data_IF_585889367202
#
_entry.id   IF_585889367202
#
_cell.length_a   1.000
_cell.length_b   1.000
_cell.length_c   1.000
_cell.angle_alpha   90.00
_cell.angle_beta   90.00
_cell.angle_gamma   90.00
#
_symmetry.space_group_name_H-M   'P 1'
#
loop_
_entity.id
_entity.type
_entity.pdbx_description
1 polymer ?
#
# COMPACT_ATOMS: atom_id res chain seq x y z
N UNK A 1 7.02 -4.18 3.87
CA UNK A 1 5.82 -5.02 3.39
C UNK A 1 5.39 -5.37 4.79
N UNK A 2 5.92 -6.49 5.55
CA UNK A 2 5.40 -7.42 6.49
C UNK A 2 4.04 -6.47 7.43
N UNK A 3 4.69 -5.77 8.32
CA UNK A 3 3.48 -4.74 8.92
C UNK A 3 2.44 -4.45 8.31
N UNK A 4 2.58 -3.78 6.83
CA UNK A 4 1.31 -3.55 6.23
C UNK A 4 0.29 -4.57 5.79
N UNK A 5 0.40 -5.86 5.64
CA UNK A 5 -0.04 -6.99 5.14
C UNK A 5 -1.05 -7.91 6.46
N UNK A 6 0.20 -7.60 7.69
CA UNK A 6 -0.35 -7.91 9.22
C UNK A 6 -1.59 -7.03 9.71
N UNK A 7 -0.87 -5.50 9.41
CA UNK A 7 -2.63 -4.43 9.60
C UNK A 7 -3.97 -4.68 8.43
N UNK A 8 -3.38 -4.99 7.30
CA UNK A 8 -4.77 -5.39 6.61
C UNK A 8 -5.18 -6.65 6.77
N UNK A 9 -4.80 -7.87 6.89
CA UNK A 9 -5.10 -8.80 7.13
C UNK A 9 -5.95 -8.88 8.72
N UNK A 10 -5.38 -8.47 10.04
CA UNK A 10 -6.01 -8.41 11.06
C UNK A 10 -7.23 -7.66 11.17
N UNK A 11 -7.23 -6.40 10.05
CA UNK A 11 -8.43 -6.00 9.99
C UNK A 11 -10.04 -6.17 9.23
N UNK A 12 -9.32 -6.80 7.99
CA UNK A 12 -9.87 -7.29 7.36
C UNK A 12 -10.91 -8.50 7.05
N UNK A 13 -9.96 -9.93 8.00
CA UNK A 13 -10.20 -11.07 7.89
C UNK A 13 -11.49 -11.28 9.14
N UNK A 14 -11.62 -10.52 10.33
CA UNK A 14 -12.82 -10.77 11.20
C UNK A 14 -14.25 -9.77 10.43
N UNK A 15 -14.08 -9.01 9.46
CA UNK A 15 -14.85 -8.37 8.82
C UNK A 15 -15.77 -8.95 7.88
N UNK A 16 -14.74 -9.73 6.77
CA UNK A 16 -15.23 -11.06 5.71
C UNK A 16 -16.07 -12.11 6.97
N UNK A 17 -15.55 -12.85 8.24
CA UNK A 17 -16.29 -13.66 8.77
C UNK A 17 -17.78 -13.01 9.39
N UNK A 18 -17.57 -11.60 9.88
CA UNK A 18 -19.09 -11.32 10.18
C UNK A 18 -20.06 -10.85 9.16
N UNK A 19 -19.30 -10.97 7.37
CA UNK A 19 -20.27 -10.08 7.11
C UNK A 19 -20.83 -12.10 6.22
N UNK A 20 -20.05 -12.75 6.48
CA UNK A 20 -20.56 -14.25 5.88
C UNK A 20 -21.73 -14.87 7.14
N UNK A 21 -21.47 -14.36 8.72
CA UNK A 21 -22.29 -15.17 9.42
C UNK A 21 -23.74 -14.50 8.79
N UNK A 22 -23.58 -13.55 9.25
CA UNK A 22 -24.60 -12.14 8.54
C UNK A 22 -25.48 -12.03 7.50
N UNK A 23 -24.82 -12.96 6.49
CA UNK A 23 -25.13 -13.59 5.03
C UNK A 23 -26.04 -14.50 5.09
N UNK A 24 -25.49 -15.52 5.85
CA UNK A 24 -26.29 -16.97 6.17
C UNK A 24 -27.46 -16.41 7.27
N UNK A 25 -27.37 -15.75 8.60
CA UNK A 25 -28.62 -15.49 9.37
C UNK A 25 -29.60 -14.45 8.36
N UNK A 26 -29.29 -13.83 7.43
CA UNK A 26 -30.18 -12.76 6.46
C UNK A 26 -31.15 -13.83 5.88
N UNK A 27 -30.20 -14.99 5.28
CA UNK A 27 -31.30 -16.32 4.55
C UNK A 27 -31.46 -17.02 5.31
N UNK A 28 -31.64 -17.47 6.57
CA UNK A 28 -32.39 -18.19 7.67
C UNK A 28 -33.26 -17.80 8.11
N UNK A 29 -33.45 -16.36 8.81
CA UNK A 29 -34.34 -15.48 9.08
C UNK A 29 -35.31 -14.35 8.82
N UNK A 30 -35.11 -14.79 7.43
CA UNK A 30 -36.06 -14.17 6.30
C UNK A 30 -36.66 -15.02 5.19
N UNK A 31 -36.15 -16.28 5.44
CA UNK A 31 -36.44 -17.61 4.62
C UNK A 31 -36.22 -16.93 3.20
N UNK A 32 -34.72 -16.43 2.67
CA UNK A 32 -35.18 -16.12 1.45
C UNK A 32 -35.19 -16.99 0.36
N UNK A 33 -36.20 -16.83 -0.80
CA UNK A 33 -36.21 -17.60 -2.14
C UNK A 33 -35.27 -17.30 -2.49
N UNK A 34 -35.02 -18.26 -4.11
CA UNK A 34 -34.31 -18.31 -5.03
C UNK A 34 -34.02 -16.55 -5.05
N UNK A 35 -35.28 -15.50 -5.62
CA UNK A 35 -35.19 -14.38 -6.51
C UNK A 35 -34.59 -13.59 -5.57
N UNK A 36 -34.84 -13.90 -4.40
CA UNK A 36 -34.59 -12.61 -3.30
C UNK A 36 -32.91 -12.98 -2.85
N UNK A 37 -32.71 -13.88 -2.69
CA UNK A 37 -31.06 -14.79 -2.46
C UNK A 37 -30.44 -14.24 -3.69
N UNK A 38 -31.20 -14.24 -4.85
CA UNK A 38 -29.97 -13.25 -6.09
C UNK A 38 -30.11 -11.87 -6.29
N UNK A 39 -30.92 -11.47 -5.91
CA UNK A 39 -31.43 -10.07 -5.58
C UNK A 39 -30.30 -9.15 -4.36
N UNK A 40 -29.64 -10.10 -3.57
CA UNK A 40 -29.03 -9.87 -2.06
C UNK A 40 -27.72 -9.86 -2.78
N UNK A 41 -27.59 -10.95 -3.38
CA UNK A 41 -25.89 -11.34 -3.85
C UNK A 41 -25.52 -10.21 -5.08
N UNK A 42 -26.56 -9.63 -5.71
CA UNK A 42 -26.31 -9.10 -6.83
C UNK A 42 -26.07 -7.51 -6.34
N UNK A 43 -26.93 -7.38 -5.13
CA UNK A 43 -27.03 -5.78 -4.77
C UNK A 43 -26.02 -5.63 -4.04
N UNK A 44 -25.39 -7.07 -3.11
CA UNK A 44 -24.03 -6.63 -2.18
C UNK A 44 -22.86 -6.55 -3.06
N UNK A 45 -22.95 -7.65 -4.60
CA UNK A 45 -21.89 -7.60 -5.61
C UNK A 45 -21.15 -6.04 -6.16
N UNK A 46 -22.54 -5.41 -6.43
CA UNK A 46 -22.52 -4.24 -7.29
C UNK A 46 -22.28 -3.14 -6.04
N UNK A 47 -22.79 -2.79 -5.28
CA UNK A 47 -22.39 -1.61 -3.87
C UNK A 47 -20.60 -2.32 -3.26
N UNK A 48 -19.85 -3.31 -3.20
CA UNK A 48 -18.95 -3.96 -3.31
C UNK A 48 -17.82 -3.60 -4.12
N UNK A 49 -18.24 -3.07 -5.22
CA UNK A 49 -17.34 -3.32 -6.45
C UNK A 49 -17.39 -1.52 -6.48
N UNK A 50 -18.88 -0.87 -6.36
CA UNK A 50 -18.48 0.82 -6.35
C UNK A 50 -17.48 1.35 -5.16
N UNK A 51 -17.38 0.12 -3.90
CA UNK A 51 -16.86 0.38 -2.79
C UNK A 51 -15.21 0.42 -3.62
N UNK A 52 -14.86 -0.72 -3.83
CA UNK A 52 -13.66 -1.24 -4.41
C UNK A 52 -13.21 -0.12 -5.42
N UNK A 53 -13.51 0.29 -6.10
CA UNK A 53 -13.64 1.65 -7.35
C UNK A 53 -13.14 2.88 -6.55
N UNK A 54 -14.02 3.14 -5.67
CA UNK A 54 -13.88 4.54 -4.49
C UNK A 54 -12.40 4.41 -4.20
N UNK A 55 -11.68 2.83 -3.85
CA UNK A 55 -10.30 3.01 -2.88
C UNK A 55 -9.14 3.31 -3.68
N UNK A 56 -9.35 3.48 -5.28
CA UNK A 56 -8.82 4.36 -6.40
C UNK A 56 -8.31 5.32 -6.17
N UNK A 57 -9.16 5.79 -6.07
CA UNK A 57 -9.94 7.49 -5.58
C UNK A 57 -8.61 7.65 -4.41
N UNK A 58 -8.25 7.42 -3.00
CA UNK A 58 -7.71 7.38 -2.15
C UNK A 58 -6.05 7.40 -2.35
N UNK A 59 -5.70 8.63 -2.38
CA UNK A 59 -3.80 8.56 -2.79
C UNK A 59 -3.33 9.76 -2.25
N UNK A 60 -2.15 9.71 -1.43
CA UNK A 60 -2.14 11.19 -0.79
C UNK A 60 0.11 11.54 -1.56
N UNK A 61 0.03 12.95 -1.94
CA UNK A 61 1.31 12.88 -2.74
C UNK A 61 2.47 12.11 -1.71
N UNK A 62 3.26 11.85 -2.70
CA UNK A 62 5.14 10.90 -2.60
C UNK A 62 5.52 11.59 -1.56
N UNK A 63 5.78 11.16 -0.90
CA UNK A 63 7.04 12.01 -0.24
C UNK A 63 8.36 12.51 -0.63
N UNK A 64 8.58 13.94 -0.16
CA UNK A 64 9.75 14.15 -0.97
C UNK A 64 11.08 13.92 -0.31
N UNK A 65 11.37 12.97 -1.57
CA UNK A 65 13.17 12.39 -1.04
C UNK A 65 13.84 12.78 -2.71
N UNK A 66 15.17 13.18 -1.46
CA UNK A 66 16.30 14.03 -3.00
C UNK A 66 16.81 13.15 -4.15
N UNK A 67 16.52 13.64 -5.17
CA UNK A 67 16.97 12.75 -6.38
C UNK A 67 15.74 11.55 -7.09
N UNK A 68 14.75 11.53 -6.19
CA UNK A 68 13.62 10.89 -6.49
C UNK A 68 12.52 11.34 -6.84
N UNK A 69 12.16 12.17 -6.36
CA UNK A 69 10.58 13.15 -6.00
C UNK A 69 10.85 14.80 -5.95
N UNK A 70 12.10 14.97 -5.27
CA UNK A 70 12.50 16.51 -5.37
C UNK A 70 14.23 16.44 -6.41
N UNK A 71 14.16 17.48 -6.48
CA UNK A 71 15.73 17.65 -6.44
C UNK A 71 16.36 18.17 -5.35
N UNK A 72 17.72 17.97 -4.96
CA UNK A 72 18.79 18.49 -4.24
C UNK A 72 18.35 19.85 -3.86
N UNK A 73 18.01 20.36 -4.37
CA UNK A 73 17.74 21.98 -4.42
C UNK A 73 16.13 22.31 -3.69
N UNK A 74 15.11 21.03 -3.61
CA UNK A 74 14.31 21.00 -3.59
C UNK A 74 13.12 21.30 -4.07
N UNK A 75 13.61 21.80 -5.26
CA UNK A 75 12.63 22.11 -6.26
C UNK A 75 11.84 20.44 -7.15
N UNK A 76 10.23 20.73 -7.36
CA UNK A 76 9.80 19.70 -8.17
C UNK A 76 9.55 20.33 -9.24
N UNK A 77 9.01 19.76 -10.34
CA UNK A 77 9.81 17.91 -10.61
C UNK A 77 10.70 18.19 -11.21
N UNK A 78 11.45 16.73 -10.90
CA UNK A 78 12.68 16.14 -11.64
C UNK A 78 12.23 15.32 -12.72
N UNK A 79 12.97 15.02 -13.50
CA UNK A 79 12.37 14.28 -14.22
C UNK A 79 12.82 12.95 -14.36
N UNK A 80 11.82 11.89 -14.43
CA UNK A 80 12.51 10.62 -13.87
C UNK A 80 13.57 10.13 -14.82
N UNK A 81 14.68 10.18 -14.65
CA UNK A 81 16.01 9.62 -15.28
C UNK A 81 16.96 9.32 -13.97
N UNK A 82 16.95 7.63 -14.19
CA UNK A 82 17.52 6.54 -13.11
C UNK A 82 18.69 7.42 -12.17
N UNK A 83 19.53 8.62 -12.96
CA UNK A 83 20.72 9.43 -12.51
C UNK A 83 20.79 10.13 -11.69
N UNK A 84 19.36 10.46 -11.22
CA UNK A 84 19.13 11.93 -9.98
C UNK A 84 19.45 11.48 -8.77
N UNK A 85 20.26 10.23 -8.20
CA UNK A 85 20.61 9.99 -7.14
C UNK A 85 22.11 10.34 -6.87
N UNK A 86 22.99 11.04 -7.49
CA UNK A 86 24.24 11.40 -7.77
C UNK A 86 24.03 12.64 -7.89
N UNK A 87 24.77 13.60 -7.26
CA UNK A 87 24.93 14.92 -7.83
C UNK A 87 26.18 15.60 -6.81
N UNK A 88 26.81 16.28 -7.46
CA UNK A 88 28.57 16.93 -6.98
C UNK A 88 28.19 16.54 -5.22
N UNK A 89 27.54 17.30 -4.51
CA UNK A 89 27.42 17.38 -3.53
C UNK A 89 28.03 16.03 -2.59
N UNK A 90 27.62 15.09 -3.55
CA UNK A 90 27.70 13.33 -2.84
C UNK A 90 29.06 13.10 -3.56
N UNK A 91 29.18 13.56 -4.61
CA UNK A 91 30.57 12.60 -5.10
C UNK A 91 31.68 12.12 -4.29
N UNK A 92 31.55 13.10 -3.08
CA UNK A 92 33.22 12.75 -2.46
C UNK A 92 32.61 11.51 -1.22
N UNK A 93 31.70 10.59 -1.76
CA UNK A 93 31.06 9.39 -0.94
C UNK A 93 30.60 8.24 -2.30
N UNK A 94 31.82 7.13 -1.95
CA UNK A 94 31.09 6.08 -2.94
C UNK A 94 29.77 5.30 -2.81
N UNK A 95 28.80 6.09 -2.53
CA UNK A 95 27.35 5.43 -2.10
C UNK A 95 27.00 4.51 -3.07
N UNK A 96 26.43 3.70 -2.15
CA UNK A 96 25.40 2.58 -3.00
C UNK A 96 24.26 3.11 -3.10
N UNK A 97 24.13 2.37 -4.53
CA UNK A 97 22.50 2.55 -5.27
C UNK A 97 21.53 2.45 -4.46
N UNK A 98 21.48 0.85 -4.53
CA UNK A 98 20.24 -0.04 -3.80
C UNK A 98 20.33 0.04 -2.50
N UNK A 99 21.07 0.86 -1.26
CA UNK A 99 20.95 1.09 0.01
C UNK A 99 19.72 1.76 0.19
N UNK A 100 18.42 1.58 1.24
CA UNK A 100 17.87 2.32 1.60
C UNK A 100 18.10 1.98 2.87
N UNK A 101 17.91 3.52 3.81
CA UNK A 101 18.74 3.83 4.87
C UNK A 101 18.07 5.47 5.44
N UNK A 102 16.93 5.78 4.93
CA UNK A 102 16.26 7.10 5.19
C UNK A 102 16.68 8.23 6.15
N UNK A 103 17.37 9.59 5.62
CA UNK A 103 17.37 10.42 6.73
C UNK A 103 16.44 11.50 5.98
N UNK A 104 16.53 12.13 7.58
CA UNK A 104 15.53 13.81 7.09
C UNK A 104 16.80 14.29 7.62
N UNK A 105 17.09 15.53 6.64
CA UNK A 105 18.23 16.48 6.57
C UNK A 105 17.51 17.93 7.47
N UNK A 106 18.27 18.61 7.55
CA UNK A 106 17.78 19.82 8.80
C UNK A 106 17.20 20.80 7.68
N UNK A 107 17.13 20.41 6.26
CA UNK A 107 16.03 21.53 5.29
C UNK A 107 14.91 20.68 4.97
N UNK A 108 14.54 19.62 5.85
CA UNK A 108 13.40 19.02 5.27
C UNK A 108 12.95 18.20 4.46
N UNK A 109 13.98 17.73 3.77
CA UNK A 109 14.27 16.76 3.05
C UNK A 109 14.61 15.55 3.06
N UNK A 110 14.05 14.29 2.81
CA UNK A 110 14.70 13.11 2.97
C UNK A 110 15.68 12.63 2.05
N UNK A 111 16.26 12.13 2.18
CA UNK A 111 17.52 11.26 1.68
C UNK A 111 17.59 10.36 1.25
N UNK A 112 17.66 9.34 0.53
CA UNK A 112 18.12 7.57 0.21
C UNK A 112 18.83 7.48 1.44
N UNK A 113 19.90 7.48 1.54
CA UNK A 113 21.14 7.52 2.35
C UNK A 113 21.61 8.52 3.14
N UNK A 114 22.84 8.40 4.50
CA UNK A 114 23.33 9.14 4.92
C UNK A 114 24.36 9.55 4.09
N UNK A 115 25.29 8.87 2.82
CA UNK A 115 26.19 8.96 2.22
C UNK A 115 25.75 9.36 1.14
N UNK A 116 24.08 9.59 0.57
CA UNK A 116 23.69 10.31 -0.41
C UNK A 116 23.67 11.74 -0.11
N UNK A 117 22.82 11.97 1.38
CA UNK A 117 23.11 13.21 1.75
C UNK A 117 24.70 14.11 1.99
N UNK A 118 25.82 13.50 1.65
CA UNK A 118 27.06 13.36 1.62
C UNK A 118 27.59 13.84 3.11
N UNK A 119 27.18 13.03 3.99
CA UNK A 119 27.44 13.28 5.16
C UNK A 119 28.74 12.25 6.14
N UNK A 120 29.43 12.78 6.29
CA UNK A 120 30.88 12.30 6.72
C UNK A 120 30.62 11.79 8.21
N UNK A 121 30.57 11.95 9.46
CA UNK A 121 30.11 11.71 10.76
C UNK A 121 28.95 10.94 11.05
N UNK A 122 29.11 10.00 11.93
CA UNK A 122 27.54 9.89 12.69
C UNK A 122 27.54 9.99 14.28
N UNK A 123 27.05 10.56 14.86
CA UNK A 123 27.20 10.00 16.32
C UNK A 123 25.71 9.64 16.80
N UNK A 124 26.19 8.83 17.83
CA UNK A 124 24.72 8.31 18.12
C UNK A 124 24.30 9.47 19.39
N UNK A 125 23.05 10.05 19.35
CA UNK A 125 21.70 10.45 20.37
C UNK A 125 20.82 9.87 21.17
N UNK A 126 21.27 8.95 22.39
CA UNK A 126 20.15 8.04 22.86
C UNK A 126 20.15 6.75 21.74
N UNK A 127 18.22 6.72 21.44
CA UNK A 127 18.41 6.21 20.27
C UNK A 127 18.15 6.38 18.87
N UNK A 128 18.59 8.00 18.30
CA UNK A 128 18.87 8.51 17.15
C UNK A 128 20.05 8.19 16.86
N UNK A 129 20.23 8.28 15.63
CA UNK A 129 21.65 7.95 15.01
C UNK A 129 21.63 9.58 14.12
N UNK A 130 22.42 10.52 14.49
CA UNK A 130 22.41 12.15 13.96
C UNK A 130 24.13 12.24 12.87
N UNK A 131 23.48 12.44 11.45
CA UNK A 131 24.67 12.30 10.91
C UNK A 131 24.94 13.49 10.97
N UNK A 132 26.28 14.58 10.81
CA UNK A 132 26.39 15.88 10.69
C UNK A 132 28.14 16.00 9.35
N UNK A 133 27.82 17.20 9.16
CA UNK A 133 28.81 17.67 8.30
C UNK A 133 28.46 17.00 7.00
N UNK A 134 27.16 17.49 6.40
CA UNK A 134 26.31 16.62 5.07
C UNK A 134 26.76 17.99 4.34
N UNK A 135 26.83 17.41 3.40
CA UNK A 135 27.54 18.67 1.86
C UNK A 135 26.26 18.70 1.32
N UNK A 136 25.19 17.71 1.12
CA UNK A 136 23.83 17.93 0.03
C UNK A 136 23.13 18.77 0.87
N UNK A 137 22.88 18.90 2.08
CA UNK A 137 21.45 19.55 2.79
C UNK A 137 21.91 21.10 2.82
N UNK A 138 20.79 21.52 2.38
CA UNK A 138 20.52 22.69 2.47
C UNK A 138 20.93 23.66 1.42
N UNK A 139 21.37 23.43 0.13
CA UNK A 139 21.96 23.34 -1.09
C UNK A 139 20.94 24.95 -1.62
N UNK A 140 19.66 25.07 -0.71
CA UNK A 140 19.20 26.38 -1.08
C UNK A 140 19.18 27.50 -0.48
N UNK A 141 19.83 27.17 1.03
CA UNK A 141 20.01 28.62 1.25
C UNK A 141 21.54 27.83 2.03
N UNK A 142 22.75 28.75 1.59
CA UNK A 142 24.03 28.35 1.50
C UNK A 142 24.27 29.37 2.74
N UNK A 143 23.88 29.00 3.99
CA UNK A 143 24.16 30.29 5.22
C UNK A 143 25.21 29.02 5.84
N UNK A 144 26.23 29.43 5.85
CA UNK A 144 27.31 28.77 6.36
C UNK A 144 27.24 27.69 7.91
N UNK A 145 26.95 26.39 7.99
CA UNK A 145 26.71 26.06 9.17
C UNK A 145 26.66 24.48 8.59
N UNK A 146 27.06 23.83 10.00
CA UNK A 146 27.04 22.94 10.15
C UNK A 146 25.96 21.53 9.93
N UNK A 147 25.49 21.68 9.05
CA UNK A 147 24.02 20.88 8.48
C UNK A 147 24.31 19.35 8.98
N UNK A 148 23.35 19.05 9.32
CA UNK A 148 23.02 17.99 10.10
C UNK A 148 21.29 17.10 9.28
N UNK A 149 21.65 15.95 10.02
CA UNK A 149 20.36 15.17 9.57
C UNK A 149 20.10 14.01 10.58
N UNK A 150 18.82 13.79 10.50
CA UNK A 150 18.34 12.31 11.67
C UNK A 150 18.45 11.23 10.76
N UNK A 151 18.45 9.93 11.37
CA UNK A 151 18.03 8.35 10.37
C UNK A 151 16.54 8.59 10.50
N UNK A 152 15.88 8.41 9.58
CA UNK A 152 14.26 8.14 9.45
C UNK A 152 13.83 9.18 8.18
N UNK A 153 12.93 9.27 8.03
CA UNK A 153 11.86 10.31 6.65
C UNK A 153 11.55 11.27 7.43
N UNK A 154 11.42 12.57 7.20
CA UNK A 154 10.74 13.65 7.36
C UNK A 154 9.17 13.30 7.49
N UNK A 155 8.89 13.77 8.92
CA UNK A 155 7.46 13.75 9.03
C UNK A 155 6.68 15.25 8.92
N UNK A 156 6.20 14.95 7.10
CA UNK A 156 5.18 16.03 6.72
C UNK A 156 3.63 15.94 7.03
N UNK A 157 3.16 16.38 7.74
CA UNK A 157 2.22 16.00 7.86
C UNK A 157 0.80 16.11 7.32
N UNK A 158 1.24 15.82 5.82
CA UNK A 158 0.11 15.98 4.42
C UNK A 158 -1.31 15.81 4.27
N UNK A 159 -1.78 15.18 5.81
CA UNK A 159 -3.09 14.60 6.23
C UNK A 159 -3.16 12.85 5.61
N UNK A 160 -1.85 12.50 4.76
CA UNK A 160 -1.88 11.29 4.77
C UNK A 160 -2.42 9.83 5.44
N UNK A 161 -1.85 9.76 6.79
CA UNK A 161 -2.08 9.36 7.69
C UNK A 161 -3.80 9.00 8.24
N UNK A 162 -4.34 10.62 7.99
CA UNK A 162 -6.08 10.40 7.98
C UNK A 162 -6.22 9.39 6.28
N UNK A 163 -5.83 10.13 5.13
CA UNK A 163 -6.33 9.17 4.05
C UNK A 163 -6.18 7.66 4.26
N UNK A 164 -4.72 7.10 4.78
CA UNK A 164 -4.72 5.83 4.93
C UNK A 164 -5.93 5.27 6.27
N UNK A 165 -6.55 5.74 7.01
CA UNK A 165 -7.26 5.68 8.17
C UNK A 165 -8.73 5.74 7.23
N UNK A 166 -9.01 6.53 6.43
CA UNK A 166 -10.43 6.12 5.23
C UNK A 166 -10.20 5.32 4.28
N UNK A 167 -8.68 4.71 3.94
CA UNK A 167 -8.68 3.47 3.06
C UNK A 167 -8.93 2.27 3.80
N UNK A 168 -8.51 2.51 5.42
CA UNK A 168 -8.73 0.65 6.53
C UNK A 168 -10.36 0.88 6.14
N UNK A 169 -11.10 1.69 6.79
CA UNK A 169 -12.27 1.89 7.08
C UNK A 169 -13.26 1.14 6.08
N UNK A 170 -13.32 2.12 4.53
CA UNK A 170 -13.93 1.61 3.23
C UNK A 170 -13.31 0.32 2.79
N UNK A 171 -11.96 -0.39 3.32
CA UNK A 171 -11.61 -1.65 2.87
C UNK A 171 -12.33 -2.58 3.66
N UNK A 172 -13.00 -1.90 5.12
CA UNK A 172 -13.36 -2.83 6.54
C UNK A 172 -15.07 -3.09 5.27
N UNK A 173 -15.23 -2.12 5.13
CA UNK A 173 -16.44 -2.24 4.76
C UNK A 173 -17.31 -2.82 3.19
N UNK A 174 -15.98 -2.56 2.14
CA UNK A 174 -16.01 -3.33 1.15
C UNK A 174 -16.05 -4.92 1.41
N UNK A 175 -15.25 -5.81 2.28
CA UNK A 175 -14.80 -6.63 2.69
C UNK A 175 -16.06 -7.28 3.30
N UNK A 176 -16.75 -6.70 4.15
CA UNK A 176 -18.13 -7.18 4.80
C UNK A 176 -19.10 -7.43 3.67
N UNK A 177 -19.08 -5.96 2.76
CA UNK A 177 -20.14 -5.87 1.62
C UNK A 177 -20.26 -7.23 0.77
N UNK A 178 -19.38 -7.63 0.50
CA UNK A 178 -18.78 -8.43 -0.56
C UNK A 178 -19.00 -9.75 0.13
N UNK A 179 -18.34 -9.91 1.40
CA UNK A 179 -18.80 -11.06 2.14
C UNK A 179 -20.02 -11.79 2.54
N UNK A 180 -21.00 -10.74 2.55
CA UNK A 180 -22.09 -10.43 3.09
C UNK A 180 -23.52 -11.38 1.79
N UNK A 181 -22.80 -11.30 0.76
CA UNK A 181 -23.48 -11.62 -0.37
C UNK A 181 -22.87 -13.20 -0.68
N UNK A 182 -21.88 -13.49 0.27
CA UNK A 182 -21.12 -15.05 -0.59
C UNK A 182 -22.22 -16.19 -0.17
N UNK A 183 -22.78 -16.15 0.99
CA UNK A 183 -23.58 -17.36 1.18
C UNK A 183 -25.06 -17.09 0.53
N UNK A 184 -25.31 -16.24 0.46
CA UNK A 184 -26.65 -16.08 -0.73
C UNK A 184 -25.87 -16.60 -2.65
N UNK A 185 -24.90 -15.92 -2.85
CA UNK A 185 -24.36 -16.65 -3.94
C UNK A 185 -24.23 -17.90 -4.03
N UNK A 186 -23.59 -18.89 -2.69
CA UNK A 186 -23.25 -20.30 -2.67
C UNK A 186 -24.52 -20.82 -2.70
N UNK A 187 -25.65 -20.50 -2.01
CA UNK A 187 -26.81 -21.50 -1.67
C UNK A 187 -27.73 -21.46 -3.02
N UNK A 188 -27.58 -20.21 -3.55
CA UNK A 188 -28.16 -20.13 -5.04
C UNK A 188 -27.43 -21.01 -6.19
N UNK A 189 -26.18 -20.90 -6.29
CA UNK A 189 -25.32 -22.33 -7.10
C UNK A 189 -25.90 -23.76 -6.46
N UNK A 190 -26.29 -24.16 -5.63
CA UNK A 190 -26.64 -24.82 -5.01
C UNK A 190 -28.08 -25.58 -5.04
N UNK A 191 -29.06 -24.51 -5.35
CA UNK A 191 -30.54 -24.64 -5.42
C UNK A 191 -30.89 -25.16 -7.11
N UNK A 192 -30.03 -23.99 -7.85
CA UNK A 192 -29.87 -24.47 -9.58
C UNK A 192 -29.31 -25.72 -9.90
N UNK A 193 -29.02 -26.57 -9.20
CA UNK A 193 -28.10 -27.78 -9.67
C UNK A 193 -28.84 -29.44 -8.70
N UNK A 194 -29.18 -30.30 -9.40
CA UNK A 194 -29.54 -31.39 -9.12
C UNK A 194 -28.52 -31.76 -8.02
N UNK A 195 -29.07 -33.01 -6.67
CA UNK A 195 -28.13 -33.03 -6.11
C UNK A 195 -27.07 -34.24 -6.13
N UNK A 196 -27.02 -34.59 -7.03
CA UNK A 196 -26.29 -35.86 -7.83
C UNK A 196 -24.97 -35.17 -8.87
N UNK A 197 -24.75 -33.80 -8.98
CA UNK A 197 -24.26 -33.06 -9.76
C UNK A 197 -23.45 -31.80 -8.87
N UNK A 198 -23.72 -31.49 -7.96
CA UNK A 198 -23.20 -30.44 -6.70
C UNK A 198 -21.85 -30.24 -6.69
N UNK A 199 -21.44 -31.69 -6.32
CA UNK A 199 -19.81 -31.93 -6.07
C UNK A 199 -18.85 -31.06 -7.31
N UNK A 200 -19.64 -31.82 -8.44
CA UNK A 200 -19.30 -31.73 -9.58
C UNK A 200 -18.86 -30.29 -10.17
N UNK A 201 -20.09 -29.41 -9.94
CA UNK A 201 -20.02 -27.83 -10.48
C UNK A 201 -19.36 -27.42 -9.40
N UNK A 202 -19.07 -27.42 -8.02
CA UNK A 202 -18.80 -26.81 -7.01
C UNK A 202 -17.10 -26.99 -7.86
N UNK A 203 -16.28 -27.86 -7.81
CA UNK A 203 -15.14 -27.96 -8.26
C UNK A 203 -15.02 -27.45 -9.44
N UNK A 204 -16.07 -27.43 -10.58
CA UNK A 204 -15.82 -26.29 -11.79
C UNK A 204 -15.61 -25.01 -11.75
N UNK A 205 -16.40 -24.61 -10.47
CA UNK A 205 -17.07 -22.76 -10.33
C UNK A 205 -15.75 -22.91 -9.39
N UNK A 206 -15.02 -23.35 -8.19
CA UNK A 206 -13.72 -23.55 -7.66
C UNK A 206 -12.32 -23.12 -8.45
N UNK A 207 -12.22 -24.53 -9.87
CA UNK A 207 -11.33 -24.43 -10.46
C UNK A 207 -11.56 -22.91 -11.31
N UNK A 208 -12.27 -22.72 -12.00
CA UNK A 208 -12.52 -21.49 -12.92
C UNK A 208 -12.07 -20.36 -11.52
N UNK A 209 -13.14 -19.92 -10.46
CA UNK A 209 -12.21 -18.83 -9.65
C UNK A 209 -11.17 -18.84 -9.98
N UNK A 210 -10.22 -20.15 -9.60
CA UNK A 210 -9.01 -19.87 -9.21
C UNK A 210 -8.27 -19.40 -10.38
N UNK A 211 -8.38 -20.36 -11.60
CA UNK A 211 -7.70 -20.08 -12.87
C UNK A 211 -8.09 -18.58 -13.27
N UNK A 212 -9.26 -17.96 -13.19
CA UNK A 212 -9.02 -16.89 -13.93
C UNK A 212 -9.35 -15.46 -12.94
N UNK A 213 -9.14 -15.69 -11.32
CA UNK A 213 -9.42 -14.94 -10.78
C UNK A 213 -7.66 -14.78 -10.22
N UNK A 214 -7.42 -16.15 -9.16
CA UNK A 214 -7.20 -15.97 -8.22
C UNK A 214 -5.09 -16.76 -8.89
N UNK A 215 -5.46 -16.59 -9.47
CA UNK A 215 -3.94 -17.09 -10.21
C UNK A 215 -2.85 -15.47 -11.25
N UNK A 216 -4.29 -14.73 -11.80
CA UNK A 216 -4.09 -13.38 -12.50
C UNK A 216 -3.71 -12.14 -11.75
N UNK A 217 -4.40 -12.53 -10.56
CA UNK A 217 -4.71 -11.16 -9.62
C UNK A 217 -3.28 -10.99 -9.04
N UNK A 218 -2.78 -11.37 -8.24
CA UNK A 218 -1.10 -11.70 -7.39
C UNK A 218 -0.20 -10.75 -8.62
N UNK A 219 -0.26 -11.55 -9.89
CA UNK A 219 0.76 -11.75 -11.06
C UNK A 219 0.57 -9.75 -11.39
N UNK A 220 -1.10 -9.67 -11.97
CA UNK A 220 -1.36 -8.15 -12.32
C UNK A 220 -1.00 -7.34 -11.00
N UNK A 221 -1.34 -7.31 -9.95
CA UNK A 221 -1.05 -6.72 -8.82
C UNK A 221 0.14 -6.39 -8.61
N UNK A 222 1.10 -7.55 -8.78
CA UNK A 222 2.54 -7.49 -8.57
C UNK A 222 3.46 -6.57 -9.53
N UNK A 223 3.06 -6.75 -11.41
CA UNK A 223 3.92 -6.00 -12.01
C UNK A 223 3.34 -4.62 -11.79
N UNK A 224 1.67 -4.34 -10.98
CA UNK A 224 1.23 -2.81 -10.86
C UNK A 224 2.20 -2.06 -9.67
N UNK A 225 2.85 -2.77 -9.08
CA UNK A 225 3.54 -2.56 -7.74
C UNK A 225 4.83 -2.25 -8.47
N UNK A 226 5.40 -3.31 -8.92
CA UNK A 226 6.99 -2.89 -9.53
C UNK A 226 6.71 -1.77 -10.61
N UNK A 227 6.40 -1.30 -11.54
CA UNK A 227 5.85 -0.23 -12.01
C UNK A 227 5.84 0.94 -11.76
N UNK A 228 5.02 0.81 -10.89
CA UNK A 228 4.77 2.10 -9.74
C UNK A 228 5.78 2.88 -8.50
N UNK A 229 7.19 1.30 -8.07
CA UNK A 229 7.87 1.55 -7.46
C UNK A 229 9.43 2.51 -7.92
N UNK A 230 9.41 3.74 -7.65
CA UNK A 230 10.45 4.77 -7.72
C UNK A 230 11.78 3.64 -7.70
N UNK A 231 11.79 2.82 -6.66
CA UNK A 231 13.37 2.33 -6.31
C UNK A 231 13.45 1.27 -5.00
N UNK A 232 13.72 0.18 -5.22
CA UNK A 232 13.68 -0.73 -4.36
C UNK A 232 14.48 -0.57 -3.15
N UNK A 233 14.15 -0.80 -2.02
CA UNK A 233 15.37 -1.15 -1.25
C UNK A 233 15.59 -2.44 -0.77
N UNK A 234 17.13 -2.12 -1.01
CA UNK A 234 17.72 -3.63 -0.06
C UNK A 234 18.26 -3.76 1.43
N UNK A 235 17.90 -4.00 2.43
CA UNK A 235 18.76 -4.17 3.31
C UNK A 235 19.25 -5.56 3.60
N UNK A 236 20.90 -5.58 2.73
CA UNK A 236 21.62 -7.01 3.14
C UNK A 236 21.90 -7.20 4.62
#
# INVERSE_FOLDING_TARGET
SSKANFFIGLINIPAVALGIFSGGIVMKKFRLGVLEAMKLYLGSSVFGYLLFLSLFALGCENPGVAGLTVSYQGTKPVSYHERALFSDCNSRCKCSESKWEPMCGDDGITYASACLAGCQSSSQSGKNIISSNCTCVGLAAPTSGNWSGMMGRCQKDNGCPQMFLYFLVISVITSYTLSLGGIPGYILLLRCIQPQLKSFALGIYTLAVRVLAGIPAPVYFGVLIDTSCLKWGFKK
#
